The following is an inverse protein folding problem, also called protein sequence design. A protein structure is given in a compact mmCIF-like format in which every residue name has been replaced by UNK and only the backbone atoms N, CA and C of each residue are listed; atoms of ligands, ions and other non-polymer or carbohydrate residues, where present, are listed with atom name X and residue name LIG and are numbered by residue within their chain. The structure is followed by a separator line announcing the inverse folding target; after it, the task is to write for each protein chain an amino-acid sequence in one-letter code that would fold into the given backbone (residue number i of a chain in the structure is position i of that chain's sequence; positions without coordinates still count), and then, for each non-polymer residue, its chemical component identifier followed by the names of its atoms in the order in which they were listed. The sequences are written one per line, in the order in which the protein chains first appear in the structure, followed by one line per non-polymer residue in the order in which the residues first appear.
data_IF_425300858038
#
_entry.id   IF_425300858038
#
_cell.length_a   1.000
_cell.length_b   1.000
_cell.length_c   1.000
_cell.angle_alpha   90.00
_cell.angle_beta   90.00
_cell.angle_gamma   90.00
#
_symmetry.space_group_name_H-M   'P 1'
#
loop_
_entity.id
_entity.type
_entity.pdbx_description
1 polymer ?
#
# COMPACT_ATOMS: atom_id res chain seq x y z
N UNK A 1 69.04 44.89 32.02
CA UNK A 1 68.58 44.53 30.38
C UNK A 1 67.09 44.81 30.51
N UNK A 2 66.53 45.62 29.63
CA UNK A 2 65.29 46.12 29.69
C UNK A 2 64.55 45.52 29.95
N UNK A 3 63.04 46.81 30.04
CA UNK A 3 61.77 46.61 30.05
C UNK A 3 60.34 46.13 29.34
N UNK A 4 59.50 46.53 29.31
CA UNK A 4 57.78 46.45 28.94
C UNK A 4 57.52 45.70 28.08
N UNK A 5 55.73 45.23 28.03
CA UNK A 5 54.55 45.85 28.60
C UNK A 5 54.43 46.16 27.40
N UNK A 6 53.08 46.01 27.23
CA UNK A 6 51.41 46.54 26.98
C UNK A 6 51.10 47.08 25.52
N UNK A 7 50.38 46.82 24.43
CA UNK A 7 49.17 47.24 24.99
C UNK A 7 48.03 46.67 23.58
N UNK A 8 46.94 46.10 23.32
CA UNK A 8 46.18 46.24 22.46
C UNK A 8 45.25 47.42 22.18
N UNK A 9 44.81 47.58 21.06
CA UNK A 9 43.51 48.58 20.55
C UNK A 9 43.21 48.44 19.20
N UNK A 10 42.39 47.27 18.30
CA UNK A 10 40.70 48.25 17.94
C UNK A 10 41.00 48.92 16.50
N UNK A 11 40.16 48.16 15.98
CA UNK A 11 39.51 48.59 14.77
C UNK A 11 38.51 47.62 14.44
N UNK A 12 37.19 48.59 14.77
CA UNK A 12 35.75 48.37 14.79
C UNK A 12 35.46 49.08 13.23
N UNK A 13 34.55 48.29 12.23
CA UNK A 13 33.46 48.72 11.42
C UNK A 13 32.21 48.49 11.37
N UNK A 14 30.99 48.39 11.90
CA UNK A 14 29.67 48.68 11.73
C UNK A 14 29.71 49.15 10.62
N UNK A 15 28.61 47.86 9.85
CA UNK A 15 27.06 48.41 8.82
C UNK A 15 25.99 47.34 8.92
N UNK A 16 24.81 47.84 10.09
CA UNK A 16 23.96 47.22 10.36
C UNK A 16 23.02 47.74 9.86
N UNK A 17 21.88 47.75 8.76
CA UNK A 17 20.62 48.15 8.76
C UNK A 17 20.22 47.28 7.82
N UNK A 18 18.59 46.87 7.99
CA UNK A 18 17.45 46.17 7.94
C UNK A 18 16.98 45.81 6.48
N UNK A 19 16.39 44.35 6.77
CA UNK A 19 15.38 44.43 7.20
C UNK A 19 14.93 43.28 8.13
N UNK A 20 14.56 43.27 9.26
CA UNK A 20 13.72 42.08 9.80
C UNK A 20 12.21 42.46 9.19
N UNK A 21 11.36 41.97 9.10
CA UNK A 21 10.11 42.05 9.69
C UNK A 21 9.23 40.65 8.66
N UNK A 22 9.31 39.62 9.18
CA UNK A 22 8.38 38.67 8.76
C UNK A 22 8.74 37.36 9.72
N UNK A 23 9.00 36.78 10.56
CA UNK A 23 8.66 36.28 11.37
C UNK A 23 7.16 36.50 12.15
N UNK A 24 6.37 36.11 12.44
CA UNK A 24 5.21 36.12 12.79
C UNK A 24 3.83 35.80 11.84
N UNK A 25 3.33 34.43 11.96
CA UNK A 25 2.30 34.17 11.19
C UNK A 25 2.56 32.78 10.81
N UNK A 26 1.58 31.62 11.23
CA UNK A 26 1.76 30.73 10.90
C UNK A 26 3.07 29.67 12.17
N UNK A 27 3.04 29.10 13.32
CA UNK A 27 3.77 27.98 13.84
C UNK A 27 3.91 26.96 13.57
N UNK A 28 4.86 26.55 12.80
CA UNK A 28 5.20 25.13 12.12
C UNK A 28 5.98 24.71 13.16
N UNK A 29 5.57 24.22 13.81
CA UNK A 29 6.47 23.24 14.98
C UNK A 29 7.05 22.55 14.44
N UNK A 30 8.49 22.34 14.11
CA UNK A 30 9.37 21.14 13.04
C UNK A 30 8.69 19.83 14.00
N UNK A 31 8.55 18.87 13.35
CA UNK A 31 8.46 17.55 13.75
C UNK A 31 9.49 16.81 14.62
N UNK A 32 9.18 17.12 16.13
CA UNK A 32 10.31 15.77 16.80
C UNK A 32 10.53 14.41 16.00
N UNK A 33 11.59 13.83 15.76
CA UNK A 33 11.59 12.65 15.11
C UNK A 33 11.45 11.49 16.21
N UNK A 34 11.06 11.48 16.97
CA UNK A 34 11.26 10.88 18.20
C UNK A 34 8.94 10.88 18.74
N UNK A 35 8.37 11.28 18.10
CA UNK A 35 6.99 11.00 18.72
C UNK A 35 6.03 10.52 17.03
N UNK A 36 6.73 10.09 16.12
CA UNK A 36 6.18 9.43 15.30
C UNK A 36 6.11 8.31 15.49
N UNK A 37 4.59 7.49 16.02
CA UNK A 37 4.22 6.28 16.65
C UNK A 37 4.86 5.23 15.52
N UNK A 38 5.42 4.34 15.96
CA UNK A 38 5.90 3.34 14.93
C UNK A 38 5.37 3.01 13.82
N UNK A 39 5.51 3.63 12.64
CA UNK A 39 5.03 3.26 11.09
C UNK A 39 4.76 1.70 10.67
N UNK A 40 4.80 0.79 12.05
CA UNK A 40 4.71 -0.32 11.40
C UNK A 40 3.69 -0.87 12.17
N UNK A 41 2.25 -1.03 11.77
CA UNK A 41 1.73 -2.11 11.51
C UNK A 41 1.76 -2.23 10.03
N UNK A 42 2.63 -2.55 9.28
CA UNK A 42 2.70 -3.97 8.17
C UNK A 42 2.36 -4.93 9.33
N UNK A 43 0.93 -5.68 9.31
CA UNK A 43 0.59 -6.68 9.74
C UNK A 43 1.74 -8.13 9.12
N UNK A 44 2.28 -8.14 10.33
CA UNK A 44 3.25 -9.41 10.01
C UNK A 44 2.04 -11.00 10.36
N UNK A 45 1.50 -10.93 8.91
CA UNK A 45 0.75 -12.10 8.78
C UNK A 45 1.26 -13.04 10.58
N UNK A 46 0.75 -13.17 11.40
CA UNK A 46 1.23 -13.96 12.57
C UNK A 46 0.71 -15.37 11.64
N UNK A 47 1.41 -16.25 11.44
CA UNK A 47 1.12 -17.52 11.15
C UNK A 47 0.77 -18.34 12.14
N UNK A 48 -0.88 -17.90 12.06
CA UNK A 48 -1.97 -18.58 13.38
C UNK A 48 -2.39 -20.02 12.14
N UNK A 49 -1.64 -21.10 12.20
CA UNK A 49 -1.65 -22.20 11.88
C UNK A 49 -3.45 -22.58 11.57
N UNK A 50 -3.98 -22.23 10.45
CA UNK A 50 -5.39 -22.29 9.68
C UNK A 50 -5.36 -23.65 9.11
N UNK A 51 -6.58 -24.26 10.10
CA UNK A 51 -7.14 -25.87 9.19
C UNK A 51 -8.24 -25.67 8.54
N UNK A 52 -7.96 -26.04 7.06
CA UNK A 52 -9.22 -26.05 5.95
C UNK A 52 -10.04 -27.16 6.69
N UNK A 53 -11.48 -26.88 6.53
CA UNK A 53 -12.51 -27.54 6.35
C UNK A 53 -12.55 -28.89 5.39
N UNK A 54 -13.41 -29.93 5.60
CA UNK A 54 -13.63 -30.87 4.71
C UNK A 54 -13.77 -30.17 3.01
N UNK A 55 -14.85 -29.59 3.32
CA UNK A 55 -15.10 -28.89 2.11
C UNK A 55 -14.45 -28.18 1.25
N UNK A 56 -13.20 -27.51 1.77
CA UNK A 56 -12.08 -26.58 1.37
C UNK A 56 -11.18 -27.81 0.88
N UNK A 57 -11.06 -28.88 1.51
CA UNK A 57 -10.30 -29.62 0.90
C UNK A 57 -10.43 -30.71 0.03
N UNK A 58 -11.63 -31.08 -0.13
CA UNK A 58 -12.06 -31.68 -1.42
C UNK A 58 -12.81 -31.22 -2.56
N UNK A 59 -12.35 -29.59 -2.73
CA UNK A 59 -12.56 -28.54 -3.55
C UNK A 59 -10.65 -28.58 -4.36
N UNK A 60 -9.63 -29.50 -3.37
CA UNK A 60 -8.45 -29.08 -3.54
C UNK A 60 -7.84 -30.60 -4.53
N UNK A 61 -7.15 -30.45 -5.59
CA UNK A 61 -6.29 -31.76 -6.27
C UNK A 61 -5.54 -31.89 -5.29
N UNK A 62 -5.11 -32.75 -5.20
CA UNK A 62 -4.07 -33.70 -4.14
C UNK A 62 -2.49 -33.25 -5.02
N UNK A 63 -2.54 -32.90 -6.05
CA UNK A 63 -1.33 -32.56 -6.34
C UNK A 63 -1.03 -30.49 -6.60
N UNK A 64 -1.58 -30.07 -6.42
CA UNK A 64 -1.62 -28.55 -6.16
C UNK A 64 -1.13 -28.47 -4.08
N UNK A 65 -0.50 -27.27 -4.91
CA UNK A 65 0.34 -26.54 -3.31
C UNK A 65 -0.66 -25.61 -3.15
N UNK A 66 -1.02 -25.53 -2.19
CA UNK A 66 -2.06 -24.66 -1.48
C UNK A 66 -1.65 -23.61 -0.35
N UNK A 67 -1.42 -22.57 -0.51
CA UNK A 67 -1.09 -21.88 0.65
C UNK A 67 -2.25 -20.77 1.40
N UNK A 68 -2.77 -20.99 2.78
CA UNK A 68 -3.50 -20.36 3.63
C UNK A 68 -3.65 -18.87 3.89
N UNK A 69 -4.64 -18.17 4.11
CA UNK A 69 -4.42 -16.96 5.13
C UNK A 69 -5.02 -16.95 6.04
N UNK A 70 -3.98 -16.10 7.08
CA UNK A 70 -4.77 -16.33 8.98
C UNK A 70 -6.46 -16.17 8.45
N UNK A 71 -6.93 -15.27 7.72
CA UNK A 71 -8.28 -15.18 7.23
C UNK A 71 -8.88 -16.75 6.78
N UNK A 72 -8.26 -17.91 6.93
CA UNK A 72 -8.92 -19.48 6.51
C UNK A 72 -9.29 -19.49 4.87
N UNK A 73 -9.12 -18.29 4.11
CA UNK A 73 -9.10 -18.12 2.81
C UNK A 73 -7.32 -18.96 2.11
N UNK A 74 -7.91 -18.82 0.43
CA UNK A 74 -6.57 -19.19 -0.35
C UNK A 74 -5.44 -18.16 -0.27
N UNK A 75 -4.84 -18.03 -0.01
CA UNK A 75 -3.72 -16.80 -0.57
C UNK A 75 -2.49 -17.42 -1.70
N UNK A 76 -2.36 -18.68 -2.09
CA UNK A 76 -1.71 -19.12 -3.28
C UNK A 76 -2.43 -20.54 -3.46
N UNK A 77 -2.56 -20.81 -4.97
CA UNK A 77 -2.63 -22.07 -5.22
C UNK A 77 -1.88 -22.52 -6.72
N UNK A 78 -1.00 -23.07 -6.87
CA UNK A 78 -0.46 -23.99 -8.19
C UNK A 78 -0.41 -25.06 -8.06
N UNK A 79 -0.02 -25.76 -9.53
CA UNK A 79 0.42 -27.13 -9.33
C UNK A 79 2.07 -27.09 -9.98
N UNK A 80 2.73 -27.87 -9.21
CA UNK A 80 4.18 -27.83 -9.05
C UNK A 80 4.40 -28.90 -10.36
N UNK A 81 3.06 -29.95 -10.90
CA UNK A 81 3.47 -30.65 -11.69
C UNK A 81 3.01 -30.07 -13.05
N UNK A 82 2.30 -29.18 -13.30
CA UNK A 82 1.52 -28.55 -14.40
C UNK A 82 0.86 -27.52 -13.94
N UNK A 83 -0.77 -26.99 -14.79
CA UNK A 83 -1.34 -26.60 -14.31
C UNK A 83 -2.75 -27.02 -13.56
N UNK A 84 -3.52 -25.72 -13.08
CA UNK A 84 -4.57 -26.30 -12.51
C UNK A 84 -6.26 -26.52 -13.12
N UNK A 85 -5.86 -26.42 -14.58
CA UNK A 85 -7.16 -26.39 -15.42
C UNK A 85 -6.53 -27.46 -16.40
N UNK A 86 -7.03 -27.84 -17.32
CA UNK A 86 -7.05 -28.98 -18.79
C UNK A 86 -7.09 -27.51 -19.47
N UNK A 87 -6.57 -27.58 -21.04
CA UNK A 87 -6.61 -26.90 -22.48
C UNK A 87 -8.04 -26.47 -22.45
N UNK A 88 -8.23 -25.26 -22.75
CA UNK A 88 -9.33 -24.33 -22.75
C UNK A 88 -9.76 -23.24 -24.30
N UNK A 89 -10.53 -23.57 -25.24
CA UNK A 89 -10.68 -22.56 -25.88
C UNK A 89 -11.69 -21.42 -25.74
N UNK A 90 -11.75 -21.32 -24.57
CA UNK A 90 -12.65 -20.01 -24.10
C UNK A 90 -12.07 -18.63 -23.76
N UNK A 91 -12.05 -17.70 -23.54
CA UNK A 91 -10.83 -16.53 -23.57
C UNK A 91 -10.83 -16.77 -21.92
N UNK A 92 -9.71 -16.06 -21.69
CA UNK A 92 -9.26 -16.29 -20.20
C UNK A 92 -9.45 -15.55 -18.88
N UNK A 93 -10.57 -14.79 -19.56
CA UNK A 93 -11.34 -14.08 -18.06
C UNK A 93 -13.02 -14.98 -18.09
N UNK A 94 -13.09 -15.75 -19.10
CA UNK A 94 -14.16 -17.26 -18.82
C UNK A 94 -13.40 -18.35 -18.16
N UNK A 95 -12.55 -18.78 -18.81
CA UNK A 95 -11.66 -19.37 -17.98
C UNK A 95 -11.59 -19.42 -16.09
N UNK A 96 -10.80 -17.87 -15.77
CA UNK A 96 -10.44 -17.63 -14.82
C UNK A 96 -11.52 -17.66 -13.82
N UNK A 97 -13.18 -16.82 -14.55
CA UNK A 97 -14.46 -16.89 -13.59
C UNK A 97 -14.62 -18.15 -13.26
N UNK A 98 -14.46 -19.08 -14.40
CA UNK A 98 -15.26 -20.64 -13.96
C UNK A 98 -14.46 -21.19 -13.04
N UNK A 99 -12.99 -20.98 -12.60
CA UNK A 99 -12.32 -21.72 -11.95
C UNK A 99 -12.76 -21.11 -10.50
N UNK A 100 -12.79 -19.69 -10.56
CA UNK A 100 -13.15 -19.15 -9.17
C UNK A 100 -14.34 -19.58 -8.28
N UNK A 101 -15.85 -19.55 -9.84
CA UNK A 101 -17.03 -19.77 -8.72
C UNK A 101 -17.30 -21.08 -8.54
N UNK A 102 -16.32 -22.09 -9.39
CA UNK A 102 -16.71 -23.58 -9.36
C UNK A 102 -15.69 -23.99 -7.29
N UNK A 103 -15.00 -22.99 -7.14
CA UNK A 103 -14.20 -22.58 -6.03
C UNK A 103 -14.37 -21.90 -5.39
N UNK A 104 -15.54 -21.42 -5.41
CA UNK A 104 -16.04 -20.30 -4.74
C UNK A 104 -15.71 -19.93 -3.07
N UNK A 105 -15.74 -21.27 -2.13
CA UNK A 105 -15.10 -21.39 -1.03
C UNK A 105 -14.09 -21.40 -0.87
N UNK A 106 -12.88 -21.24 -1.51
CA UNK A 106 -11.29 -21.60 -1.40
C UNK A 106 -11.33 -19.58 -1.33
N UNK A 107 -11.97 -18.92 -2.17
CA UNK A 107 -11.81 -17.47 -1.72
C UNK A 107 -12.80 -16.50 -1.41
N UNK A 108 -13.19 -17.43 -0.35
CA UNK A 108 -14.46 -16.63 0.66
C UNK A 108 -15.70 -15.92 -0.78
N UNK A 109 -15.74 -16.33 -1.65
CA UNK A 109 -16.78 -15.68 -2.54
C UNK A 109 -18.16 -16.33 -2.37
N UNK A 110 -19.42 -16.21 -2.84
CA UNK A 110 -20.59 -16.94 -2.53
C UNK A 110 -21.56 -16.83 -4.07
N UNK A 111 -22.49 -17.49 -3.90
CA UNK A 111 -23.00 -17.32 -5.22
C UNK A 111 -24.05 -16.25 -5.66
N UNK A 112 -24.04 -15.51 -4.25
CA UNK A 112 -24.87 -14.16 -4.12
C UNK A 112 -24.42 -13.04 -3.54
N UNK A 113 -23.46 -12.78 -2.32
CA UNK A 113 -23.28 -11.80 -1.72
C UNK A 113 -21.86 -11.11 -2.27
N UNK A 114 -20.79 -11.43 -2.36
CA UNK A 114 -20.02 -10.63 -3.49
C UNK A 114 -19.30 -11.02 -5.12
N UNK A 115 -19.23 -10.13 -5.46
CA UNK A 115 -19.03 -10.49 -7.20
C UNK A 115 -17.52 -10.09 -7.31
N UNK A 116 -16.91 -10.97 -8.54
CA UNK A 116 -15.64 -10.33 -8.86
C UNK A 116 -15.89 -9.43 -9.94
N UNK A 117 -15.48 -8.06 -9.60
CA UNK A 117 -15.24 -6.99 -10.56
C UNK A 117 -13.55 -7.25 -11.10
N UNK A 118 -13.50 -7.40 -12.92
CA UNK A 118 -12.05 -7.34 -13.76
C UNK A 118 -11.80 -6.21 -13.68
N UNK A 119 -10.75 -5.98 -12.53
CA UNK A 119 -10.09 -4.46 -12.27
C UNK A 119 -8.62 -4.35 -13.77
N UNK A 120 -8.37 -5.46 -13.86
CA UNK A 120 -7.42 -4.87 -14.77
C UNK A 120 -6.64 -6.46 -15.41
N UNK A 121 -6.42 -6.50 -16.67
CA UNK A 121 -5.92 -6.97 -17.60
C UNK A 121 -4.53 -7.07 -18.37
N UNK A 122 -3.94 -7.64 -18.59
CA UNK A 122 -3.01 -7.36 -19.69
C UNK A 122 -1.97 -8.51 -19.84
N UNK A 123 -1.39 -9.17 -21.10
CA UNK A 123 -0.38 -10.21 -21.29
C UNK A 123 0.91 -9.58 -21.37
N UNK A 124 1.80 -10.45 -20.17
CA UNK A 124 3.30 -10.27 -20.61
C UNK A 124 3.75 -10.90 -21.34
N UNK A 125 3.95 -10.39 -22.47
CA UNK A 125 5.04 -10.84 -24.07
C UNK A 125 6.77 -10.28 -23.26
N UNK A 126 7.85 -11.11 -23.50
CA UNK A 126 7.30 -12.38 -24.48
C UNK A 126 6.69 -13.52 -23.68
N UNK A 127 6.68 -13.41 -22.45
CA UNK A 127 6.20 -14.85 -22.25
C UNK A 127 4.77 -15.45 -22.20
N UNK A 128 4.22 -14.54 -22.51
CA UNK A 128 2.80 -15.28 -23.39
C UNK A 128 1.80 -14.91 -22.03
N UNK A 129 1.94 -14.93 -20.51
CA UNK A 129 0.92 -14.76 -19.68
C UNK A 129 0.07 -13.75 -19.61
N UNK A 130 -1.35 -14.57 -19.57
CA UNK A 130 -2.25 -13.40 -18.91
C UNK A 130 -2.42 -13.00 -17.86
N UNK A 131 -2.27 -12.17 -17.10
CA UNK A 131 -2.75 -11.54 -15.88
C UNK A 131 -4.00 -10.99 -15.71
N UNK A 132 -4.68 -11.92 -15.06
CA UNK A 132 -6.06 -10.91 -14.77
C UNK A 132 -6.17 -10.93 -13.42
N UNK A 133 -6.79 -9.41 -12.57
CA UNK A 133 -7.01 -9.04 -11.71
C UNK A 133 -8.74 -9.03 -10.91
N UNK A 134 -8.72 -9.04 -10.06
CA UNK A 134 -10.60 -9.13 -9.40
C UNK A 134 -10.40 -8.45 -8.11
N UNK A 135 -10.96 -7.91 -7.91
CA UNK A 135 -11.44 -7.22 -6.58
C UNK A 135 -12.77 -7.84 -6.38
N UNK A 136 -13.15 -7.39 -5.12
CA UNK A 136 -14.87 -8.11 -4.41
C UNK A 136 -15.24 -6.80 -4.46
N UNK A 137 -16.47 -6.95 -4.88
CA UNK A 137 -17.46 -6.01 -4.96
C UNK A 137 -18.98 -6.86 -4.24
N UNK A 138 -19.46 -5.56 -3.95
CA UNK A 138 -20.87 -6.20 -3.64
C UNK A 138 -22.00 -5.93 -4.48
N UNK A 139 -22.32 -6.97 -5.17
CA UNK A 139 -23.00 -6.62 -6.28
C UNK A 139 -24.37 -5.42 -6.02
N UNK A 140 -24.99 -5.16 -5.43
CA UNK A 140 -25.93 -4.76 -5.04
C UNK A 140 -25.51 -2.92 -4.61
N UNK A 141 -24.61 -2.75 -3.32
CA UNK A 141 -24.03 -1.33 -2.87
C UNK A 141 -23.24 -0.30 -4.21
N UNK A 142 -22.40 -1.42 -4.57
CA UNK A 142 -20.89 -1.50 -5.32
C UNK A 142 -19.79 -0.95 -4.54
N UNK A 143 -19.95 -1.29 -3.26
CA UNK A 143 -18.92 -0.76 -2.41
C UNK A 143 -18.40 -2.03 -2.26
N UNK A 144 -17.02 -1.78 -2.46
CA UNK A 144 -15.66 -2.57 -2.55
C UNK A 144 -15.08 -2.87 -1.35
N UNK A 145 -14.41 -4.01 -1.32
CA UNK A 145 -13.20 -5.07 -0.65
C UNK A 145 -11.72 -4.35 -1.05
N UNK A 146 -11.49 -2.85 -0.73
CA UNK A 146 -10.26 -2.63 -2.08
C UNK A 146 -8.65 -2.97 -1.62
N UNK A 147 -8.52 -3.85 0.06
CA UNK A 147 -7.66 -4.85 0.38
C UNK A 147 -7.73 -6.29 -0.23
N UNK A 148 -9.38 -6.66 -0.53
CA UNK A 148 -9.33 -8.10 -1.28
C UNK A 148 -9.24 -7.99 -2.54
N UNK A 149 -8.56 -8.53 -3.21
CA UNK A 149 -7.94 -9.02 -4.61
C UNK A 149 -7.49 -10.24 -4.60
N UNK A 150 -8.01 -11.02 -5.94
CA UNK A 150 -8.08 -12.66 -6.78
C UNK A 150 -6.98 -11.73 -8.04
N UNK A 151 -6.03 -12.25 -7.87
CA UNK A 151 -5.33 -12.60 -9.34
C UNK A 151 -5.06 -14.15 -9.50
N UNK A 152 -5.51 -14.18 -11.20
CA UNK A 152 -5.03 -15.23 -12.05
C UNK A 152 -4.18 -15.32 -13.05
N UNK A 153 -3.31 -16.33 -13.20
CA UNK A 153 -2.57 -16.04 -13.99
C UNK A 153 -2.53 -17.60 -15.21
N UNK A 154 -2.76 -17.23 -16.02
CA UNK A 154 -2.98 -18.36 -17.46
C UNK A 154 -2.40 -18.21 -18.64
N UNK A 155 -1.94 -19.79 -19.18
CA UNK A 155 -1.12 -19.60 -19.98
C UNK A 155 -1.47 -18.97 -21.37
N UNK A 156 -1.12 -18.04 -21.90
CA UNK A 156 -1.73 -18.09 -23.38
C UNK A 156 -1.62 -18.37 -24.58
N UNK A 157 -0.93 -19.43 -24.39
CA UNK A 157 -1.28 -20.30 -25.50
C UNK A 157 -2.44 -21.34 -25.70
N UNK A 158 -2.92 -21.57 -24.52
CA UNK A 158 -3.20 -22.65 -24.04
C UNK A 158 -4.57 -22.67 -23.01
N UNK A 159 -4.53 -21.57 -22.49
CA UNK A 159 -5.69 -20.83 -21.34
C UNK A 159 -5.71 -22.10 -20.53
N UNK A 160 -4.78 -22.81 -19.55
CA UNK A 160 -4.66 -23.55 -18.55
C UNK A 160 -4.22 -22.03 -17.68
N UNK A 161 -5.18 -22.29 -16.73
CA UNK A 161 -4.71 -21.95 -15.36
C UNK A 161 -2.76 -22.16 -14.59
N UNK A 162 -1.98 -21.26 -14.47
CA UNK A 162 -0.91 -21.85 -13.96
C UNK A 162 -1.08 -21.73 -12.34
N UNK A 163 -1.13 -19.96 -11.80
CA UNK A 163 -1.44 -20.27 -10.64
C UNK A 163 -2.60 -19.04 -10.30
N UNK A 164 -3.22 -18.86 -9.22
CA UNK A 164 -4.07 -18.48 -8.35
C UNK A 164 -3.46 -17.24 -7.00
N UNK A 165 -3.70 -16.46 -7.59
CA UNK A 165 -3.29 -15.85 -5.70
C UNK A 165 -4.27 -14.65 -5.22
N UNK A 166 -4.05 -14.32 -3.91
CA UNK A 166 -5.63 -13.55 -3.40
C UNK A 166 -4.95 -12.95 -2.04
N UNK A 167 -5.56 -12.40 -1.50
CA UNK A 167 -5.15 -10.96 -0.69
C UNK A 167 -6.50 -11.14 0.49
N UNK A 168 -6.54 -11.12 1.19
CA UNK A 168 -7.53 -10.65 2.67
C UNK A 168 -8.76 -11.03 1.93
N UNK A 169 -9.10 -12.05 1.63
CA UNK A 169 -10.56 -12.44 1.58
C UNK A 169 -11.02 -12.82 2.65
N UNK A 170 -12.60 -12.67 2.87
CA UNK A 170 -13.30 -13.06 3.91
C UNK A 170 -13.76 -14.85 4.51
N UNK A 171 -13.25 -15.14 5.40
CA UNK A 171 -13.62 -16.62 5.52
C UNK A 171 -15.11 -16.99 5.24
N UNK A 172 -15.77 -16.19 5.33
CA UNK A 172 -17.47 -16.62 5.68
C UNK A 172 -18.13 -15.38 5.33
N UNK A 173 -19.21 -16.16 4.25
CA UNK A 173 -20.28 -14.99 4.04
C UNK A 173 -20.65 -14.11 4.71
N UNK A 174 -20.88 -12.72 4.68
CA UNK A 174 -21.23 -11.63 5.71
C UNK A 174 -23.09 -12.10 5.42
N UNK A 175 -23.83 -12.28 6.39
CA UNK A 175 -25.08 -12.63 5.90
C UNK A 175 -25.76 -10.78 6.10
N UNK A 176 -26.15 -10.57 5.12
CA UNK A 176 -26.14 -9.10 4.87
C UNK A 176 -24.79 -8.51 5.25
N UNK A 177 -24.39 -7.66 4.24
CA UNK A 177 -23.57 -6.88 4.44
C UNK A 177 -23.98 -5.86 4.93
N UNK A 178 -22.88 -5.49 6.28
CA UNK A 178 -22.88 -4.63 6.85
C UNK A 178 -23.01 -3.37 6.57
N UNK A 179 -23.91 -2.26 7.23
CA UNK A 179 -23.78 -0.63 7.23
C UNK A 179 -22.81 -0.16 8.09
N UNK A 180 -22.62 1.02 7.71
CA UNK A 180 -22.05 1.94 8.89
C UNK A 180 -23.00 2.39 9.99
N UNK A 181 -22.42 2.28 11.16
CA UNK A 181 -23.37 3.16 12.49
C UNK A 181 -22.76 4.79 12.22
N UNK A 182 -21.80 4.62 11.78
CA UNK A 182 -21.24 6.27 11.80
C UNK A 182 -21.61 6.48 10.49
N UNK A 183 -21.48 8.14 10.92
CA UNK A 183 -21.76 9.09 9.82
C UNK A 183 -20.39 9.26 9.24
N UNK A 184 -20.54 9.98 8.06
CA UNK A 184 -19.00 10.20 7.51
C UNK A 184 -18.65 11.34 7.96
N UNK A 185 -19.36 12.62 8.60
CA UNK A 185 -18.87 13.20 9.03
C UNK A 185 -18.08 13.21 10.82
N UNK A 186 -18.72 12.04 11.40
CA UNK A 186 -18.28 11.64 12.56
C UNK A 186 -16.64 10.28 12.13
N UNK A 187 -16.95 9.80 11.65
CA UNK A 187 -15.67 8.79 9.92
C UNK A 187 -14.42 10.35 10.29
N UNK A 188 -14.83 11.41 9.75
CA UNK A 188 -13.89 12.06 9.62
C UNK A 188 -13.03 12.88 10.62
N UNK A 189 -13.70 12.69 11.68
CA UNK A 189 -13.40 13.24 13.18
C UNK A 189 -12.73 11.99 13.49
N UNK A 190 -12.67 10.81 13.76
CA UNK A 190 -11.52 9.53 13.73
C UNK A 190 -10.60 9.26 13.31
N UNK A 191 -11.04 9.43 11.74
CA UNK A 191 -9.71 9.54 10.56
C UNK A 191 -8.92 10.92 10.36
N UNK A 192 -9.00 12.11 11.63
CA UNK A 192 -8.17 13.31 11.87
C UNK A 192 -7.65 12.39 12.88
N UNK A 193 -8.14 12.18 14.06
CA UNK A 193 -7.42 11.70 15.54
C UNK A 193 -6.63 10.71 14.75
N UNK A 194 -7.20 9.18 14.48
CA UNK A 194 -5.94 8.56 13.98
C UNK A 194 -4.47 9.14 13.15
N UNK A 195 -4.86 10.01 12.06
CA UNK A 195 -3.71 10.99 11.98
C UNK A 195 -3.27 11.64 12.25
N UNK A 196 -3.23 11.90 13.66
CA UNK A 196 -2.72 13.04 14.92
C UNK A 196 -3.15 14.38 14.54
N UNK A 197 -4.20 14.84 13.48
CA UNK A 197 -4.32 16.26 13.27
C UNK A 197 -5.29 16.69 13.89
N UNK A 198 -5.76 17.81 13.70
CA UNK A 198 -6.74 18.38 15.01
C UNK A 198 -7.91 18.18 13.72
N UNK A 199 -7.94 19.31 12.81
CA UNK A 199 -8.71 19.53 11.96
C UNK A 199 -7.96 19.33 10.50
N UNK A 200 -9.16 19.57 9.71
CA UNK A 200 -9.07 19.51 8.09
C UNK A 200 -8.48 20.50 7.55
N UNK A 201 -8.44 21.54 8.70
CA UNK A 201 -7.56 23.10 7.82
C UNK A 201 -5.75 22.57 8.16
N UNK A 202 -5.54 21.69 9.03
CA UNK A 202 -4.26 20.89 8.57
C UNK A 202 -3.48 20.60 8.34
N UNK A 203 -4.34 19.77 7.05
CA UNK A 203 -4.32 19.00 5.86
C UNK A 203 -3.03 20.13 4.54
N UNK A 204 -2.40 19.31 3.86
CA UNK A 204 -1.66 20.05 3.12
C UNK A 204 -2.58 20.01 1.90
N UNK A 205 -3.90 19.15 1.62
CA UNK A 205 -4.95 19.09 0.41
C UNK A 205 -6.09 18.53 1.17
N UNK A 206 -7.32 18.09 0.34
CA UNK A 206 -8.59 17.94 0.77
C UNK A 206 -8.56 15.96 1.17
N UNK A 207 -8.99 16.07 2.54
CA UNK A 207 -9.11 14.41 2.95
C UNK A 207 -10.15 14.17 1.66
N UNK A 208 -9.97 12.62 1.26
CA UNK A 208 -11.05 11.64 0.29
C UNK A 208 -11.32 10.75 1.70
N UNK A 209 -12.68 10.38 1.61
CA UNK A 209 -13.04 9.46 2.49
C UNK A 209 -14.35 8.73 1.94
N UNK A 210 -14.28 7.67 1.78
CA UNK A 210 -15.34 6.82 0.92
C UNK A 210 -15.98 5.68 1.71
N UNK A 211 -17.23 4.98 1.86
CA UNK A 211 -17.48 3.35 2.29
C UNK A 211 -16.76 2.38 1.81
N UNK A 212 -16.36 1.43 2.57
CA UNK A 212 -16.19 0.55 1.84
C UNK A 212 -16.00 -0.98 2.99
N UNK A 213 -16.11 -1.98 2.29
CA UNK A 213 -15.99 -3.80 3.16
C UNK A 213 -14.67 -3.85 3.86
N UNK A 214 -15.03 -4.48 4.54
CA UNK A 214 -13.42 -4.55 5.49
C UNK A 214 -13.44 -5.93 5.64
N UNK A 215 -12.41 -7.05 5.74
CA UNK A 215 -12.04 -8.13 5.74
C UNK A 215 -11.29 -8.36 6.82
N UNK A 216 -11.91 -8.87 8.15
CA UNK A 216 -11.32 -9.32 9.60
C UNK A 216 -11.69 -10.89 9.72
N UNK A 217 -10.93 -11.19 10.83
CA UNK A 217 -11.22 -12.70 11.35
C UNK A 217 -12.45 -13.29 11.63
N UNK A 218 -13.06 -12.04 12.06
CA UNK A 218 -14.36 -12.36 12.36
C UNK A 218 -15.63 -12.40 11.53
N UNK A 219 -15.45 -11.62 10.36
CA UNK A 219 -16.07 -11.14 9.55
C UNK A 219 -16.31 -10.39 8.09
N UNK A 220 -16.67 -10.18 7.73
CA UNK A 220 -16.79 -8.70 6.99
C UNK A 220 -17.45 -7.46 7.73
N UNK A 221 -16.95 -6.50 7.89
CA UNK A 221 -17.41 -5.12 8.52
C UNK A 221 -17.51 -3.73 7.74
N UNK A 222 -18.75 -2.96 7.70
CA UNK A 222 -19.05 -1.63 6.98
C UNK A 222 -17.48 -1.29 7.75
N UNK A 223 -16.72 -0.34 6.67
CA UNK A 223 -15.77 0.56 7.12
C UNK A 223 -15.80 1.97 6.24
N UNK A 224 -14.78 3.11 6.73
CA UNK A 224 -14.49 4.09 5.82
C UNK A 224 -12.51 4.11 5.63
N UNK A 225 -12.76 4.09 4.75
CA UNK A 225 -11.13 4.62 3.77
C UNK A 225 -10.99 5.88 3.52
N UNK A 226 -9.88 6.44 3.97
CA UNK A 226 -9.88 7.65 3.86
C UNK A 226 -8.06 8.12 3.58
N UNK A 227 -7.64 8.43 2.88
CA UNK A 227 -6.75 9.10 2.32
C UNK A 227 -6.54 10.45 2.78
N UNK A 228 -5.28 10.19 4.09
CA UNK A 228 -5.44 11.94 4.82
C UNK A 228 -4.26 12.16 4.54
N UNK A 229 -3.71 14.01 3.84
CA UNK A 229 -2.37 14.31 3.38
C UNK A 229 -1.83 14.92 4.20
N UNK A 230 -1.42 14.77 5.40
CA UNK A 230 -1.07 15.72 6.60
C UNK A 230 -0.12 16.48 6.47
N UNK A 231 1.33 16.24 5.70
CA UNK A 231 2.15 16.86 5.84
C UNK A 231 3.15 16.05 4.43
N UNK A 232 4.33 17.40 3.84
CA UNK A 232 5.34 16.38 2.85
C UNK A 232 5.87 15.46 3.68
N UNK A 233 5.92 14.74 4.52
CA UNK A 233 6.42 13.43 4.96
C UNK A 233 4.99 12.42 5.09
N UNK A 234 3.97 13.29 5.36
CA UNK A 234 2.96 11.79 5.55
C UNK A 234 1.41 12.14 4.82
N UNK A 235 1.57 11.28 4.38
CA UNK A 235 0.06 11.19 3.62
C UNK A 235 -0.71 9.63 4.15
N UNK A 236 -1.28 9.60 4.72
CA UNK A 236 -1.81 8.31 5.32
C UNK A 236 -2.77 7.68 4.67
N UNK A 237 -2.98 6.46 4.41
CA UNK A 237 -4.35 5.42 4.04
C UNK A 237 -4.51 5.10 5.24
N UNK A 238 -5.68 5.40 5.88
CA UNK A 238 -6.63 5.14 7.06
C UNK A 238 -8.06 4.20 6.79
N UNK A 239 -8.09 2.92 7.16
CA UNK A 239 -9.45 2.62 7.57
C UNK A 239 -9.44 2.16 8.78
N UNK A 240 -11.24 2.66 9.05
CA UNK A 240 -12.03 2.75 10.29
C UNK A 240 -12.90 1.98 10.61
N UNK A 241 -12.99 1.37 11.27
CA UNK A 241 -14.74 0.25 11.76
C UNK A 241 -15.54 1.30 11.57
N UNK A 242 -16.23 0.98 10.90
CA UNK A 242 -18.02 2.48 10.69
C UNK A 242 -18.42 1.83 11.75
N UNK A 243 -18.51 1.20 12.37
CA UNK A 243 -19.50 1.24 14.04
C UNK A 243 -18.94 1.71 15.01
N UNK A 244 -17.46 1.75 15.35
CA UNK A 244 -16.92 2.48 16.31
C UNK A 244 -15.54 3.87 16.10
N UNK A 245 -15.37 3.69 14.85
CA UNK A 245 -14.27 4.25 14.47
C UNK A 245 -12.79 3.96 15.23
N UNK A 246 -13.00 2.51 15.75
CA UNK A 246 -11.59 2.18 15.47
C UNK A 246 -10.44 1.94 13.99
N UNK A 247 -9.12 1.56 14.79
CA UNK A 247 -8.52 1.56 13.78
C UNK A 247 -8.53 -0.07 13.01
N UNK A 248 -8.52 0.14 11.57
CA UNK A 248 -8.45 -1.44 11.15
C UNK A 248 -7.22 -1.44 10.62
N UNK A 249 -6.87 -0.43 9.43
CA UNK A 249 -5.80 0.23 9.41
C UNK A 249 -4.85 1.44 9.09
N UNK A 250 -3.95 1.35 9.25
CA UNK A 250 -2.99 2.77 8.52
C UNK A 250 -1.77 2.47 8.17
N UNK A 251 -1.39 3.24 7.16
CA UNK A 251 0.30 3.13 6.27
C UNK A 251 0.43 4.59 5.66
N UNK A 252 1.37 5.28 6.13
CA UNK A 252 2.33 6.42 5.37
C UNK A 252 2.39 5.41 3.97
N UNK A 253 2.04 5.96 3.15
CA UNK A 253 2.19 6.17 1.38
C UNK A 253 3.23 6.95 1.06
N UNK A 254 4.24 7.69 1.83
CA UNK A 254 5.61 7.89 2.02
C UNK A 254 5.90 6.74 2.46
N UNK A 255 6.60 6.72 2.05
CA UNK A 255 8.32 5.20 2.11
C UNK A 255 9.68 6.14 1.95
N UNK A 256 10.17 6.25 2.86
CA UNK A 256 11.76 6.97 2.69
C UNK A 256 11.55 8.69 2.34
N UNK A 257 11.95 9.51 3.39
CA UNK A 257 12.30 10.67 3.21
C UNK A 257 14.18 11.28 3.49
N UNK A 258 14.44 12.02 2.94
CA UNK A 258 15.71 12.17 2.84
C UNK A 258 16.85 12.15 4.06
N UNK A 259 17.76 11.91 3.73
CA UNK A 259 18.16 11.51 2.04
C UNK A 259 17.34 10.21 1.73
N UNK A 260 16.95 10.12 0.36
CA UNK A 260 16.48 8.56 0.20
C UNK A 260 17.25 7.81 0.63
N UNK A 261 16.88 6.52 1.19
CA UNK A 261 17.96 4.94 1.72
C UNK A 261 16.65 4.05 1.45
N UNK A 262 17.57 2.88 1.82
CA UNK A 262 16.98 1.83 1.84
C UNK A 262 17.97 0.75 2.29
N UNK A 263 17.27 -0.46 2.77
CA UNK A 263 18.30 -1.35 3.50
C UNK A 263 18.91 -2.49 2.42
N UNK A 264 20.37 -2.59 1.61
CA UNK A 264 20.53 -3.08 0.64
C UNK A 264 21.70 -4.18 1.31
N UNK A 265 22.13 -5.25 0.60
CA UNK A 265 23.05 -6.07 1.33
C UNK A 265 24.57 -5.40 0.55
N UNK A 266 25.42 -4.95 1.12
CA UNK A 266 26.94 -4.44 1.06
C UNK A 266 27.43 -5.63 -0.12
N UNK A 267 26.94 -7.07 -0.28
CA UNK A 267 27.74 -8.15 0.02
C UNK A 267 26.67 -8.56 -0.72
N UNK A 268 27.13 -9.64 -1.95
CA UNK A 268 26.47 -11.09 -2.11
C UNK A 268 25.30 -12.05 -1.24
N UNK A 269 24.21 -11.65 -1.19
CA UNK A 269 22.81 -12.39 -0.41
C UNK A 269 23.62 -13.79 -0.65
N UNK A 270 23.55 -14.80 0.89
CA UNK A 270 24.06 -16.32 0.96
C UNK A 270 25.77 -16.34 0.91
N UNK A 271 26.15 -15.12 0.94
CA UNK A 271 27.92 -15.59 1.01
C UNK A 271 28.23 -16.32 2.13
N UNK A 272 28.46 -17.66 2.60
CA UNK A 272 28.69 -18.47 3.73
C UNK A 272 29.66 -17.39 4.57
N UNK A 273 29.37 -17.63 6.30
CA UNK A 273 29.89 -16.87 6.59
C UNK A 273 29.72 -14.88 6.94
N UNK A 274 28.72 -14.32 6.46
CA UNK A 274 28.28 -13.03 6.72
C UNK A 274 26.84 -13.39 7.14
N UNK A 275 26.59 -12.87 8.04
CA UNK A 275 25.09 -12.71 8.38
C UNK A 275 23.93 -11.53 7.59
N UNK A 276 22.97 -12.28 6.93
CA UNK A 276 22.14 -11.61 5.91
C UNK A 276 21.57 -9.91 6.70
N UNK A 277 22.54 -9.21 6.86
CA UNK A 277 22.33 -7.80 7.66
C UNK A 277 22.80 -7.03 6.41
N UNK A 278 21.38 -6.64 6.26
CA UNK A 278 20.94 -5.28 5.23
C UNK A 278 21.31 -4.30 5.71
N UNK A 279 22.12 -3.21 5.36
CA UNK A 279 22.48 -1.69 6.20
C UNK A 279 21.59 -1.05 4.96
N UNK A 280 21.22 0.44 6.05
CA UNK A 280 20.57 1.16 5.52
C UNK A 280 21.44 2.44 4.89
N UNK A 281 21.21 2.03 3.65
CA UNK A 281 22.38 2.48 2.51
C UNK A 281 21.36 4.00 2.27
N UNK A 282 22.53 5.31 1.64
CA UNK A 282 22.04 6.74 1.28
C UNK A 282 21.51 6.41 -0.19
N UNK A 283 20.76 6.30 -0.64
CA UNK A 283 20.22 6.68 -2.06
C UNK A 283 20.69 8.03 -3.06
N UNK A 284 21.03 9.18 -1.87
CA UNK A 284 21.61 10.03 -2.25
C UNK A 284 23.30 9.93 -3.67
N UNK A 285 22.67 9.74 -4.88
CA UNK A 285 23.63 9.62 -5.81
C UNK A 285 24.79 10.63 -6.22
N UNK A 286 26.05 9.81 -6.54
CA UNK A 286 27.20 10.92 -6.78
C UNK A 286 26.96 11.15 -8.21
N UNK A 287 27.19 12.14 -8.36
CA UNK A 287 26.93 13.09 -9.62
C UNK A 287 28.03 12.87 -10.17
N UNK A 288 29.74 12.59 -10.18
CA UNK A 288 30.42 12.31 -10.94
C UNK A 288 30.53 10.10 -11.14
N UNK A 289 30.26 9.61 -10.45
CA UNK A 289 29.89 8.19 -10.51
C UNK A 289 28.62 8.14 -11.54
N UNK A 290 27.81 8.90 -10.93
CA UNK A 290 26.34 8.35 -11.86
C UNK A 290 25.85 9.31 -12.69
N UNK A 291 26.47 10.34 -13.81
CA UNK A 291 26.33 11.18 -14.42
C UNK A 291 24.50 11.49 -15.06
N UNK A 292 24.12 10.53 -15.11
CA UNK A 292 22.84 10.36 -15.67
C UNK A 292 21.64 10.26 -15.07
N UNK A 293 22.04 10.26 -13.41
CA UNK A 293 20.87 10.46 -12.17
C UNK A 293 20.99 9.69 -11.43
N UNK A 294 20.34 9.84 -10.32
CA UNK A 294 20.01 9.35 -9.29
C UNK A 294 18.53 10.02 -8.54
N UNK A 295 18.18 9.40 -7.62
CA UNK A 295 17.30 10.38 -6.20
C UNK A 295 18.74 11.01 -5.33
N UNK A 296 17.80 12.46 -5.44
CA UNK A 296 18.13 13.20 -4.22
C UNK A 296 17.67 13.58 -3.20
N UNK A 297 17.62 14.42 -1.92
CA UNK A 297 16.31 14.94 -1.30
C UNK A 297 15.66 15.18 -1.59
N UNK A 298 15.54 16.08 -3.21
CA UNK A 298 14.34 17.00 -3.52
C UNK A 298 14.13 16.81 -4.77
N UNK A 299 15.01 15.74 -5.54
CA UNK A 299 14.69 15.84 -6.86
C UNK A 299 15.07 14.46 -7.19
N UNK A 300 14.76 14.54 -8.58
CA UNK A 300 15.14 12.63 -8.85
C UNK A 300 15.82 13.05 -10.71
N UNK A 301 16.52 12.55 -10.97
CA UNK A 301 16.94 12.89 -12.20
C UNK A 301 17.22 11.17 -12.71
N UNK A 302 16.88 11.10 -14.17
CA UNK A 302 17.32 9.77 -15.33
C UNK A 302 15.59 9.27 -15.57
N UNK A 303 15.49 7.70 -15.27
CA UNK A 303 14.35 7.55 -15.86
C UNK A 303 13.17 7.15 -14.69
N UNK A 304 12.24 8.92 -14.67
CA UNK A 304 10.89 8.64 -13.68
C UNK A 304 9.93 8.28 -13.51
N UNK A 305 9.18 7.41 -12.96
CA UNK A 305 8.10 6.92 -12.76
C UNK A 305 7.35 7.80 -12.49
N UNK A 306 5.96 7.97 -12.84
CA UNK A 306 5.34 9.25 -12.36
C UNK A 306 4.66 8.06 -11.80
N UNK A 307 3.79 7.77 -10.41
CA UNK A 307 3.02 7.30 -10.29
C UNK A 307 1.86 7.93 -9.78
N UNK A 308 0.16 7.77 -9.77
CA UNK A 308 -0.59 8.63 -9.71
C UNK A 308 -1.49 7.26 -8.93
N UNK A 309 -2.25 8.01 -8.05
CA UNK A 309 -3.67 7.34 -7.55
C UNK A 309 -4.94 7.34 -8.25
N UNK A 310 -5.19 5.80 -8.49
CA UNK A 310 -5.60 5.71 -9.58
C UNK A 310 -6.91 4.72 -8.86
N UNK A 311 -8.11 5.62 -8.38
CA UNK A 311 -8.78 4.94 -7.48
C UNK A 311 -10.24 4.27 -8.28
N UNK A 312 -10.58 4.94 -9.56
CA UNK A 312 -11.28 4.40 -10.59
C UNK A 312 -11.13 3.39 -11.19
N UNK A 313 -9.74 2.77 -11.29
CA UNK A 313 -9.11 1.86 -12.34
C UNK A 313 -9.26 2.15 -13.76
N UNK A 314 -8.96 3.48 -14.02
CA UNK A 314 -9.25 3.63 -15.68
C UNK A 314 -7.94 3.90 -16.18
N UNK A 315 -6.69 3.69 -15.34
CA UNK A 315 -5.37 4.31 -15.48
C UNK A 315 -5.22 5.55 -16.26
N UNK A 316 -5.77 6.62 -15.90
CA UNK A 316 -5.38 7.80 -15.86
C UNK A 316 -5.12 8.70 -14.50
N UNK A 317 -4.11 9.66 -14.42
CA UNK A 317 -4.07 10.56 -13.11
C UNK A 317 -5.52 11.15 -12.50
N UNK A 318 -5.98 10.87 -11.81
CA UNK A 318 -6.66 11.67 -11.02
C UNK A 318 -7.38 13.53 -11.45
N UNK A 319 -7.99 13.90 -11.64
CA UNK A 319 -8.48 15.42 -12.04
C UNK A 319 -7.84 16.17 -11.16
N UNK A 320 -7.58 16.14 -9.76
CA UNK A 320 -6.65 16.69 -9.07
C UNK A 320 -5.54 16.74 -8.57
N UNK A 321 -4.84 15.56 -9.33
CA UNK A 321 -3.25 15.75 -8.83
C UNK A 321 -2.54 16.39 -9.88
N UNK A 322 -2.86 17.94 -10.07
CA UNK A 322 -1.28 18.97 -10.08
C UNK A 322 -0.72 18.82 -9.21
N UNK A 323 0.27 17.51 -9.94
CA UNK A 323 1.76 17.93 -9.50
C UNK A 323 2.02 19.20 -9.98
N UNK A 324 2.06 20.47 -8.80
CA UNK A 324 2.39 21.88 -8.74
C UNK A 324 4.21 21.28 -8.86
N UNK A 325 4.78 21.94 -10.10
CA UNK A 325 6.11 22.07 -10.10
C UNK A 325 6.66 22.17 -8.72
N UNK A 326 7.19 21.14 -7.85
CA UNK A 326 7.73 21.58 -6.38
C UNK A 326 7.83 20.12 -5.44
N UNK A 327 8.37 19.34 -5.31
CA UNK A 327 8.82 18.87 -3.77
C UNK A 327 7.78 17.17 -4.35
N UNK A 328 9.06 16.60 -4.31
CA UNK A 328 9.24 15.21 -3.79
C UNK A 328 10.44 15.41 -3.42
#
# INVERSE_FOLDING_TARGET
MKAQRFRRIAGIFVFAVLSSVASMAFGFREPVEDEILPDHFAFDDVAVGFTPSTLQRDLIDPQWRVTWSPLGTVRTIWNPAGFLTETSRQRPEGVALRFLRERWRLFGLTEGGISLRLDAQYNALPKGVWHLYYTLEDPVSKRRLPFSRVSVHIDGATHRIIAVAASRLPAEEPVGLPEAELSQEEAIGFVLDHAGVRSEEELMAPLTIEPVLFATPEGVVAAYRASVPVSGVAWYDITIDGRDGSLLQRFNRYWFFSPAKGRVFLEHPNLDGFDDIRQLVSFAGDRDASPQGWVFSDATEGNNATAWEDRDGNNRPGDRAVARDGIF
#
